data_IF_935004749728
#
_entry.id   IF_935004749728
#
_cell.length_a   1.000
_cell.length_b   1.000
_cell.length_c   1.000
_cell.angle_alpha   90.00
_cell.angle_beta   90.00
_cell.angle_gamma   90.00
#
_symmetry.space_group_name_H-M   'P 1'
#
loop_
_entity.id
_entity.type
_entity.pdbx_description
1 polymer ?
#
# COMPACT_ATOMS: atom_id res chain seq x y z
N UNK A 1 53.66 -13.72 -18.40
CA UNK A 1 52.82 -14.46 -17.72
C UNK A 1 51.86 -13.48 -17.42
N UNK A 2 52.27 -12.04 -17.44
CA UNK A 2 50.92 -11.40 -17.01
C UNK A 2 49.74 -10.67 -18.07
N UNK A 3 50.53 -10.78 -19.57
CA UNK A 3 49.70 -10.63 -20.43
C UNK A 3 48.44 -11.82 -20.51
N UNK A 4 48.19 -12.99 -20.25
CA UNK A 4 46.72 -13.91 -20.06
C UNK A 4 46.00 -12.97 -19.20
N UNK A 5 46.18 -12.55 -17.99
CA UNK A 5 45.29 -12.16 -17.33
C UNK A 5 44.46 -10.75 -17.46
N UNK A 6 45.70 -10.23 -17.84
CA UNK A 6 45.08 -8.86 -18.03
C UNK A 6 44.15 -8.92 -19.96
N UNK A 7 44.36 -10.08 -20.59
CA UNK A 7 43.65 -10.03 -21.51
C UNK A 7 41.98 -10.33 -21.59
N UNK A 8 42.12 -11.21 -20.38
CA UNK A 8 40.91 -11.71 -19.14
C UNK A 8 40.41 -10.90 -18.48
N UNK A 9 40.79 -9.98 -18.35
CA UNK A 9 40.14 -8.43 -17.78
C UNK A 9 39.87 -7.30 -18.72
N UNK A 10 40.26 -7.26 -19.85
CA UNK A 10 39.80 -6.08 -20.90
C UNK A 10 38.72 -7.40 -21.47
N UNK A 11 38.82 -8.82 -21.64
CA UNK A 11 37.44 -9.38 -22.19
C UNK A 11 36.67 -9.03 -21.33
N UNK A 12 36.63 -9.24 -19.88
CA UNK A 12 35.02 -9.18 -19.00
C UNK A 12 34.74 -7.48 -18.51
N UNK A 13 35.80 -6.49 -19.13
CA UNK A 13 35.32 -5.14 -19.24
C UNK A 13 34.72 -5.03 -20.40
N UNK A 14 35.30 -5.48 -21.72
CA UNK A 14 34.03 -5.55 -23.17
C UNK A 14 33.03 -6.04 -22.97
N UNK A 15 32.42 -7.18 -22.01
CA UNK A 15 31.37 -7.87 -21.97
C UNK A 15 30.14 -6.89 -20.90
N UNK A 16 31.00 -6.31 -19.81
CA UNK A 16 29.89 -5.49 -19.06
C UNK A 16 29.73 -4.58 -20.34
N UNK A 17 30.73 -4.12 -20.44
CA UNK A 17 29.92 -2.18 -21.75
C UNK A 17 29.17 -2.98 -22.10
N UNK A 18 29.05 -4.35 -22.92
CA UNK A 18 28.32 -4.83 -23.78
C UNK A 18 27.23 -5.21 -23.34
N UNK A 19 26.62 -4.80 -21.88
CA UNK A 19 25.46 -5.36 -21.10
C UNK A 19 25.58 -6.85 -20.79
N UNK A 20 26.47 -7.52 -20.96
CA UNK A 20 26.40 -8.47 -19.51
C UNK A 20 27.34 -8.50 -18.50
N UNK A 21 26.43 -8.46 -17.34
CA UNK A 21 26.77 -7.52 -16.03
C UNK A 21 27.55 -8.64 -15.37
N UNK A 22 26.56 -10.41 -15.87
CA UNK A 22 27.14 -11.59 -15.20
C UNK A 22 28.55 -11.98 -14.87
N UNK A 23 29.30 -11.24 -16.21
CA UNK A 23 30.66 -11.15 -16.53
C UNK A 23 31.90 -11.43 -15.26
N UNK A 24 32.59 -12.61 -15.13
CA UNK A 24 33.43 -12.65 -13.81
C UNK A 24 35.03 -12.64 -14.65
N UNK A 25 35.83 -12.37 -14.01
CA UNK A 25 37.22 -12.57 -14.56
C UNK A 25 37.64 -14.32 -13.73
N UNK A 26 37.38 -14.24 -12.70
CA UNK A 26 37.52 -15.58 -12.44
C UNK A 26 39.29 -16.15 -11.98
N UNK A 27 40.30 -14.82 -11.75
CA UNK A 27 41.31 -14.91 -11.85
C UNK A 27 41.86 -14.71 -10.34
N UNK A 28 42.81 -15.83 -9.91
CA UNK A 28 42.45 -15.70 -8.44
C UNK A 28 44.41 -16.57 -8.52
N UNK A 29 44.51 -14.96 -8.24
CA UNK A 29 46.39 -15.09 -7.77
C UNK A 29 46.58 -14.08 -6.33
N UNK A 30 47.80 -14.62 -5.94
CA UNK A 30 48.37 -14.03 -4.73
C UNK A 30 49.00 -12.54 -5.39
N UNK A 31 48.66 -11.77 -5.71
CA UNK A 31 49.45 -10.66 -6.21
C UNK A 31 48.45 -9.20 -6.76
N UNK A 32 49.14 -8.64 -7.32
CA UNK A 32 48.37 -7.15 -7.57
C UNK A 32 47.48 -7.42 -8.67
N UNK A 33 47.52 -8.48 -9.48
CA UNK A 33 46.54 -8.49 -10.50
C UNK A 33 44.98 -9.57 -10.01
N UNK A 34 45.93 -10.24 -8.94
CA UNK A 34 45.10 -11.08 -8.17
C UNK A 34 43.08 -10.16 -7.18
N UNK A 35 44.69 -9.06 -6.71
CA UNK A 35 43.70 -7.74 -5.89
C UNK A 35 42.55 -6.86 -7.11
N UNK A 36 42.71 -6.53 -7.88
CA UNK A 36 42.24 -5.95 -9.23
C UNK A 36 41.08 -6.89 -9.54
N UNK A 37 41.67 -8.27 -9.84
CA UNK A 37 40.14 -9.21 -10.30
C UNK A 37 39.52 -9.35 -9.18
N UNK A 38 39.18 -9.17 -8.41
CA UNK A 38 38.78 -9.33 -7.17
C UNK A 38 37.97 -7.85 -7.16
N UNK A 39 38.06 -6.73 -7.09
CA UNK A 39 37.65 -5.38 -7.52
C UNK A 39 36.83 -4.66 -8.23
N UNK A 40 37.21 -5.50 -9.55
CA UNK A 40 36.65 -5.76 -10.96
C UNK A 40 35.32 -6.57 -10.40
N UNK A 41 35.31 -7.68 -9.92
CA UNK A 41 34.36 -8.54 -9.92
C UNK A 41 33.35 -8.70 -8.80
N UNK A 42 33.70 -7.84 -7.67
CA UNK A 42 33.07 -6.76 -6.96
C UNK A 42 31.91 -5.79 -7.64
N UNK A 43 33.01 -4.89 -8.43
CA UNK A 43 32.08 -3.84 -9.50
C UNK A 43 30.71 -4.34 -9.96
N UNK A 44 31.45 -5.61 -10.69
CA UNK A 44 30.84 -6.11 -11.64
C UNK A 44 28.89 -6.71 -11.22
N UNK A 45 29.52 -7.29 -9.95
CA UNK A 45 28.15 -8.02 -9.18
C UNK A 45 27.61 -6.40 -8.34
N UNK A 46 27.93 -5.28 -7.82
CA UNK A 46 27.48 -4.50 -7.50
C UNK A 46 26.46 -3.69 -8.61
N UNK A 47 27.34 -3.58 -9.98
CA UNK A 47 26.22 -3.66 -10.96
C UNK A 47 25.25 -4.03 -11.28
N UNK A 48 25.53 -5.37 -11.54
CA UNK A 48 24.47 -6.39 -11.98
C UNK A 48 23.62 -5.69 -11.21
N UNK A 49 23.21 -5.82 -9.79
CA UNK A 49 22.38 -5.83 -8.52
C UNK A 49 21.61 -4.52 -8.67
N UNK A 50 22.49 -3.42 -8.87
CA UNK A 50 21.44 -2.17 -9.79
C UNK A 50 20.83 -1.95 -11.11
N UNK A 51 21.47 -3.14 -12.01
CA UNK A 51 20.72 -3.13 -13.29
C UNK A 51 19.40 -3.57 -12.71
N UNK A 52 19.23 -4.99 -12.04
CA UNK A 52 18.47 -5.66 -12.05
C UNK A 52 17.32 -4.87 -10.87
N UNK A 53 17.81 -4.47 -9.98
CA UNK A 53 16.81 -3.08 -9.04
C UNK A 53 15.97 -2.39 -10.28
N UNK A 54 17.06 -1.89 -11.33
CA UNK A 54 16.01 -0.76 -12.29
C UNK A 54 15.03 -1.38 -13.17
N UNK A 55 15.49 -2.53 -13.64
CA UNK A 55 14.38 -3.56 -14.42
C UNK A 55 13.22 -3.86 -13.24
N UNK A 56 13.43 -4.10 -12.36
CA UNK A 56 12.55 -4.49 -11.16
C UNK A 56 11.01 -3.40 -11.57
N UNK A 57 12.26 -2.19 -10.68
CA UNK A 57 11.18 -0.96 -10.97
C UNK A 57 10.49 -0.21 -11.82
N UNK A 58 11.40 -0.21 -13.02
CA UNK A 58 10.68 -0.43 -14.61
C UNK A 58 9.78 -1.48 -14.87
N UNK A 59 9.45 -2.60 -14.41
CA UNK A 59 8.46 -3.03 -14.87
C UNK A 59 7.42 -3.63 -13.65
N UNK A 60 7.76 -2.58 -12.56
CA UNK A 60 6.08 -2.49 -11.20
C UNK A 60 5.36 -0.80 -12.00
N UNK A 61 6.56 -0.15 -12.48
CA UNK A 61 5.89 1.26 -12.82
C UNK A 61 5.10 1.19 -14.24
N UNK A 62 5.16 -0.11 -15.03
CA UNK A 62 4.49 -0.50 -16.26
C UNK A 62 3.39 -1.39 -16.17
N UNK A 63 3.45 -2.10 -15.32
CA UNK A 63 2.21 -2.83 -14.22
C UNK A 63 1.61 -2.01 -13.43
N UNK A 64 1.89 -0.52 -13.16
CA UNK A 64 1.01 0.07 -12.28
C UNK A 64 0.12 0.95 -13.27
N UNK A 65 1.15 1.43 -14.13
CA UNK A 65 0.18 2.10 -14.85
C UNK A 65 -0.86 1.30 -16.04
N UNK A 66 -0.42 -0.10 -16.35
CA UNK A 66 -1.32 -0.44 -17.45
C UNK A 66 -2.90 -1.43 -16.40
N UNK A 67 -2.11 -1.73 -14.94
CA UNK A 67 -3.45 -1.94 -13.97
C UNK A 67 -4.48 -0.25 -14.01
N UNK A 68 -3.76 0.79 -13.42
CA UNK A 68 -4.50 2.26 -13.46
C UNK A 68 -5.59 2.59 -14.76
N UNK A 69 -5.17 2.18 -15.87
CA UNK A 69 -5.73 2.06 -17.10
C UNK A 69 -6.55 1.71 -17.48
N UNK A 70 -6.52 -0.01 -17.14
CA UNK A 70 -7.47 -0.88 -16.53
C UNK A 70 -8.63 -0.60 -15.74
N UNK A 71 -8.60 -0.30 -14.85
CA UNK A 71 -9.68 0.52 -13.16
C UNK A 71 -10.11 1.46 -13.62
N UNK A 72 -9.51 2.15 -14.84
CA UNK A 72 -10.15 3.50 -15.39
C UNK A 72 -10.99 3.45 -16.57
N UNK A 73 -10.70 2.63 -17.34
CA UNK A 73 -11.48 2.59 -18.73
C UNK A 73 -12.59 2.05 -18.36
N UNK A 74 -12.85 0.61 -17.18
CA UNK A 74 -13.63 -0.15 -16.94
C UNK A 74 -15.21 0.54 -16.72
N UNK A 75 -15.31 1.35 -15.83
CA UNK A 75 -15.89 2.70 -15.32
C UNK A 75 -16.51 3.29 -16.35
N UNK A 76 -15.54 4.06 -16.76
CA UNK A 76 -15.63 5.13 -18.19
C UNK A 76 -16.70 4.32 -19.15
N UNK A 77 -16.30 3.20 -19.53
CA UNK A 77 -17.01 2.32 -20.61
C UNK A 77 -18.32 2.07 -19.99
N UNK A 78 -18.67 1.53 -18.96
CA UNK A 78 -19.97 1.51 -18.24
C UNK A 78 -21.15 2.87 -17.92
N UNK A 79 -20.28 3.79 -17.58
CA UNK A 79 -20.41 5.55 -17.68
C UNK A 79 -21.33 5.77 -19.42
N UNK A 80 -19.94 5.11 -20.31
CA UNK A 80 -20.73 5.98 -21.37
C UNK A 80 -21.81 4.94 -22.10
N UNK A 81 -22.20 3.64 -21.98
CA UNK A 81 -23.37 2.82 -22.24
C UNK A 81 -24.37 3.50 -21.43
N UNK A 82 -24.59 3.69 -20.44
CA UNK A 82 -25.74 4.40 -19.18
C UNK A 82 -25.96 5.89 -20.30
N UNK A 83 -25.14 6.77 -20.57
CA UNK A 83 -25.12 8.07 -20.93
C UNK A 83 -25.78 8.08 -22.47
N UNK A 84 -25.37 7.21 -22.93
CA UNK A 84 -25.82 6.95 -24.80
C UNK A 84 -27.55 5.93 -24.51
N UNK A 85 -27.78 4.95 -23.32
CA UNK A 85 -29.14 5.36 -23.20
C UNK A 85 -30.14 5.94 -22.76
N UNK A 86 -29.38 6.83 -22.58
CA UNK A 86 -30.27 8.34 -21.50
C UNK A 86 -30.50 9.10 -23.25
N UNK A 87 -29.50 9.24 -23.80
CA UNK A 87 -29.39 10.21 -25.05
C UNK A 87 -30.56 9.19 -26.16
N UNK A 88 -30.59 8.23 -26.15
CA UNK A 88 -31.55 7.70 -27.42
C UNK A 88 -32.85 7.87 -26.88
N UNK A 89 -33.20 8.23 -25.99
CA UNK A 89 -34.74 8.54 -25.80
C UNK A 89 -35.40 8.40 -24.67
N UNK A 90 -37.08 8.61 -24.21
CA UNK A 90 -37.44 8.35 -23.02
C UNK A 90 -37.70 6.92 -23.04
N UNK A 91 -36.56 6.63 -21.87
CA UNK A 91 -36.86 5.46 -21.22
C UNK A 91 -38.16 5.35 -20.08
N UNK A 92 -38.42 4.38 -19.98
CA UNK A 92 -39.08 4.52 -18.46
C UNK A 92 -38.47 5.79 -17.06
N UNK A 93 -39.58 6.27 -16.52
CA UNK A 93 -38.86 7.09 -15.24
C UNK A 93 -37.57 6.33 -14.59
N UNK A 94 -37.89 5.20 -14.22
CA UNK A 94 -37.16 4.25 -13.00
C UNK A 94 -36.14 3.96 -14.03
N UNK A 95 -35.88 3.04 -15.29
CA UNK A 95 -34.77 3.09 -15.89
C UNK A 95 -33.72 4.45 -16.00
N UNK A 96 -34.66 5.56 -15.82
CA UNK A 96 -33.86 6.82 -16.42
C UNK A 96 -32.70 6.83 -15.05
N UNK A 97 -33.70 6.76 -13.76
CA UNK A 97 -33.54 7.31 -12.56
C UNK A 97 -32.23 6.17 -12.36
N UNK A 98 -32.22 4.96 -12.75
CA UNK A 98 -31.01 3.69 -12.67
C UNK A 98 -29.91 4.22 -13.75
N UNK A 99 -29.89 4.59 -14.37
CA UNK A 99 -28.83 5.10 -15.32
C UNK A 99 -27.81 6.09 -14.95
N UNK A 100 -29.05 7.44 -14.22
CA UNK A 100 -28.45 8.22 -13.64
C UNK A 100 -27.80 7.83 -12.49
N UNK A 101 -28.35 7.07 -11.74
CA UNK A 101 -27.78 7.08 -10.31
C UNK A 101 -26.34 5.72 -10.34
N UNK A 102 -26.28 5.23 -11.70
CA UNK A 102 -25.13 4.63 -12.30
C UNK A 102 -24.03 5.77 -12.29
N UNK A 103 -24.18 6.12 -13.11
CA UNK A 103 -23.50 7.07 -14.06
C UNK A 103 -22.68 7.83 -12.14
N UNK A 104 -23.63 8.59 -11.04
CA UNK A 104 -23.34 8.93 -10.01
C UNK A 104 -22.28 8.43 -9.09
N UNK A 105 -22.33 7.12 -9.07
CA UNK A 105 -21.82 6.52 -8.14
C UNK A 105 -20.18 5.79 -9.18
N UNK A 106 -20.59 5.55 -10.20
CA UNK A 106 -18.95 5.14 -10.91
C UNK A 106 -18.30 6.87 -11.12
N UNK A 107 -19.03 7.44 -11.08
CA UNK A 107 -18.35 9.38 -11.01
C UNK A 107 -17.78 9.17 -9.73
N UNK A 108 -18.22 8.78 -8.35
CA UNK A 108 -17.67 9.06 -7.27
C UNK A 108 -16.78 7.93 -7.04
N UNK A 109 -16.85 7.10 -7.66
CA UNK A 109 -16.07 6.11 -7.77
C UNK A 109 -14.49 6.37 -8.02
N UNK A 110 -14.90 6.72 -9.34
CA UNK A 110 -13.63 7.63 -10.17
C UNK A 110 -12.74 8.88 -9.97
N UNK A 111 -13.37 9.65 -8.83
CA UNK A 111 -13.20 10.39 -7.63
C UNK A 111 -12.47 10.23 -6.76
N UNK A 112 -12.81 9.02 -6.12
CA UNK A 112 -12.18 8.50 -4.95
C UNK A 112 -10.71 7.82 -5.59
N UNK A 113 -10.68 6.81 -6.89
CA UNK A 113 -9.58 6.09 -7.19
C UNK A 113 -8.68 7.43 -7.40
N UNK A 114 -8.79 8.64 -7.82
CA UNK A 114 -7.75 9.67 -8.73
C UNK A 114 -7.45 10.46 -7.05
N UNK A 115 -8.06 10.63 -6.67
CA UNK A 115 -8.05 11.10 -5.09
C UNK A 115 -6.74 10.12 -4.15
N UNK A 116 -6.99 8.95 -4.54
CA UNK A 116 -6.08 7.77 -3.77
C UNK A 116 -4.63 8.01 -4.49
N UNK A 117 -4.84 7.70 -5.72
CA UNK A 117 -3.56 7.95 -6.57
C UNK A 117 -2.84 9.17 -6.30
N UNK A 118 -3.37 10.62 -5.80
CA UNK A 118 -3.02 11.63 -6.33
C UNK A 118 -2.32 11.52 -4.47
N UNK A 119 -2.69 10.94 -3.46
CA UNK A 119 -1.94 10.91 -2.53
C UNK A 119 -0.97 10.06 -2.07
N UNK A 120 -0.71 8.66 -2.94
CA UNK A 120 0.10 7.50 -3.11
C UNK A 120 1.56 8.43 -3.51
N UNK A 121 1.29 9.42 -5.39
CA UNK A 121 2.45 10.02 -6.07
C UNK A 121 2.55 10.86 -5.23
N UNK A 122 2.10 11.18 -4.04
CA UNK A 122 2.66 12.68 -3.47
C UNK A 122 3.19 12.42 -1.81
N UNK A 123 3.23 10.84 -1.90
CA UNK A 123 3.61 10.13 -0.32
C UNK A 123 5.01 9.61 -0.96
N UNK A 124 5.25 9.51 -2.60
CA UNK A 124 6.24 9.07 -3.07
C UNK A 124 7.26 10.00 -3.38
N UNK A 125 6.82 11.20 -3.57
CA UNK A 125 7.47 12.72 -3.95
C UNK A 125 8.11 13.18 -2.47
N UNK A 126 9.40 13.90 -2.27
CA UNK A 126 9.75 14.66 -1.12
C UNK A 126 8.75 15.37 -0.01
N UNK A 127 7.78 15.40 -0.36
CA UNK A 127 6.42 16.47 0.57
C UNK A 127 6.59 15.53 1.91
N UNK A 128 6.72 16.87 2.76
CA UNK A 128 7.58 16.73 3.85
C UNK A 128 6.03 15.79 4.96
N UNK A 129 5.90 14.72 5.53
CA UNK A 129 4.95 14.42 6.52
C UNK A 129 5.00 15.38 7.31
N UNK A 130 4.28 15.98 8.02
CA UNK A 130 3.86 16.89 9.17
C UNK A 130 3.39 16.28 10.43
N UNK A 131 4.53 15.50 11.14
CA UNK A 131 4.12 14.54 12.34
C UNK A 131 3.96 15.93 13.25
N UNK A 132 2.72 15.33 14.20
CA UNK A 132 2.32 16.39 15.22
C UNK A 132 1.83 15.17 16.44
N UNK A 133 1.68 15.80 17.68
CA UNK A 133 1.65 15.17 18.85
C UNK A 133 0.10 15.10 18.84
N UNK A 134 -0.66 13.26 17.68
CA UNK A 134 -2.07 13.09 17.94
C UNK A 134 -2.31 11.71 19.61
N UNK A 135 -3.75 11.99 19.76
CA UNK A 135 -4.18 11.07 20.98
C UNK A 135 -5.02 9.68 19.84
N UNK A 136 -4.55 8.61 20.10
CA UNK A 136 -5.70 7.22 19.76
C UNK A 136 -6.90 7.64 20.09
N UNK A 137 -7.79 8.24 21.26
CA UNK A 137 -8.92 8.86 21.15
C UNK A 137 -9.43 9.79 20.41
N UNK A 138 -8.75 10.77 19.73
CA UNK A 138 -9.19 12.02 18.99
C UNK A 138 -9.09 10.69 17.38
N UNK A 139 -7.96 9.69 17.31
CA UNK A 139 -8.08 9.25 16.17
C UNK A 139 -9.41 8.18 15.85
N UNK A 140 -9.44 7.69 16.67
CA UNK A 140 -10.76 6.96 17.19
C UNK A 140 -12.20 7.20 17.27
N UNK A 141 -12.58 9.23 17.85
CA UNK A 141 -13.47 9.30 17.12
C UNK A 141 -13.72 10.37 15.93
N UNK A 142 -12.62 10.45 15.06
CA UNK A 142 -12.61 10.77 14.02
C UNK A 142 -12.99 10.22 13.30
N UNK A 143 -12.65 8.69 13.16
CA UNK A 143 -13.26 7.21 12.45
C UNK A 143 -14.74 7.10 12.55
N UNK A 144 -14.76 7.14 13.63
CA UNK A 144 -16.50 6.63 14.18
C UNK A 144 -17.80 7.56 13.54
N UNK A 145 -17.20 9.20 13.41
CA UNK A 145 -17.87 9.94 12.63
C UNK A 145 -18.00 9.69 11.11
N UNK A 146 -16.55 9.48 10.91
CA UNK A 146 -16.34 9.03 8.92
C UNK A 146 -16.78 8.34 8.43
N UNK A 147 -16.73 7.29 8.98
CA UNK A 147 -17.26 5.79 8.69
C UNK A 147 -18.62 5.30 8.98
N UNK A 148 -19.16 5.41 7.58
CA UNK A 148 -20.92 4.74 7.31
C UNK A 148 -21.12 3.62 8.25
N UNK A 149 -22.28 3.21 9.19
CA UNK A 149 -22.46 1.76 9.20
C UNK A 149 -22.34 1.07 8.11
N UNK A 150 -22.20 -0.07 8.66
CA UNK A 150 -21.58 -0.97 7.46
C UNK A 150 -22.95 -2.35 8.44
N UNK A 151 -23.71 -2.39 7.15
CA UNK A 151 -24.81 -3.42 8.03
C UNK A 151 -24.34 -5.07 7.99
N UNK A 152 -24.78 -5.19 9.31
CA UNK A 152 -24.52 -6.80 9.71
C UNK A 152 -23.17 -6.34 10.40
N UNK A 153 -22.35 -5.68 10.37
CA UNK A 153 -21.06 -5.96 10.99
C UNK A 153 -20.97 -4.80 12.81
N UNK A 154 -20.46 -5.79 13.34
CA UNK A 154 -20.39 -4.62 14.77
C UNK A 154 -19.16 -3.98 14.87
N UNK A 155 -18.98 -2.82 15.25
CA UNK A 155 -17.26 -1.74 14.90
C UNK A 155 -17.15 -1.78 16.58
N UNK A 156 -15.94 -2.32 16.51
CA UNK A 156 -15.56 -1.88 18.21
C UNK A 156 -14.23 -0.97 18.19
N UNK A 157 -14.24 0.30 19.37
CA UNK A 157 -13.21 0.90 19.58
C UNK A 157 -12.65 0.75 20.82
N UNK A 158 -11.34 0.33 21.05
CA UNK A 158 -10.52 0.40 22.21
C UNK A 158 -9.47 0.95 22.00
N UNK A 159 -9.43 2.12 22.78
CA UNK A 159 -8.48 3.42 22.57
C UNK A 159 -7.55 3.15 23.88
N UNK A 160 -5.90 3.61 24.06
CA UNK A 160 -5.24 2.82 25.19
C UNK A 160 -4.89 4.38 26.33
N UNK A 161 -5.41 5.26 25.59
CA UNK A 161 -4.93 6.79 25.92
C UNK A 161 -3.57 7.30 25.45
N UNK A 162 -3.33 6.86 24.52
CA UNK A 162 -1.69 6.51 23.77
C UNK A 162 -1.76 7.91 23.09
N UNK A 163 -0.56 8.78 22.62
CA UNK A 163 -0.57 10.20 22.07
C UNK A 163 1.10 9.65 21.13
N UNK A 164 0.67 9.61 19.90
CA UNK A 164 1.48 9.53 19.03
C UNK A 164 2.36 10.47 18.02
N UNK A 165 3.52 10.82 17.87
CA UNK A 165 3.81 11.72 16.47
C UNK A 165 3.39 11.40 15.29
N UNK A 166 2.54 12.06 14.33
CA UNK A 166 1.88 11.50 13.49
C UNK A 166 1.27 12.22 12.72
N UNK A 167 1.18 12.43 11.01
CA UNK A 167 0.34 13.43 10.57
C UNK A 167 -0.62 12.83 10.51
N UNK A 168 -1.92 14.00 11.19
CA UNK A 168 -3.58 13.19 11.23
C UNK A 168 -3.84 12.77 10.31
N UNK A 169 -4.18 13.58 9.22
CA UNK A 169 -4.73 13.46 8.15
C UNK A 169 -4.68 12.13 7.41
N UNK A 170 -2.86 11.56 7.44
CA UNK A 170 -2.91 10.53 6.61
C UNK A 170 -2.88 9.38 7.90
N UNK A 171 -3.07 9.69 9.16
CA UNK A 171 -2.82 8.64 10.04
C UNK A 171 -4.11 8.29 9.73
N UNK A 172 -5.21 9.10 10.01
CA UNK A 172 -6.65 8.97 9.79
C UNK A 172 -7.21 7.76 8.64
N UNK A 173 -6.65 8.40 7.28
CA UNK A 173 -6.88 7.99 6.19
C UNK A 173 -6.29 6.10 5.89
N UNK A 174 -5.59 6.17 6.56
CA UNK A 174 -4.57 4.91 6.74
C UNK A 174 -6.00 3.97 7.81
N UNK A 175 -5.77 4.31 9.02
CA UNK A 175 -6.81 3.65 9.29
C UNK A 175 -8.29 3.15 9.26
N UNK A 176 -8.67 4.55 8.30
CA UNK A 176 -9.75 4.67 7.73
C UNK A 176 -10.00 3.06 6.37
N UNK A 177 -8.95 3.21 5.94
CA UNK A 177 -8.64 2.24 4.66
C UNK A 177 -8.62 0.89 5.02
N UNK A 178 -8.00 0.54 6.68
CA UNK A 178 -7.83 -0.80 7.39
C UNK A 178 -9.51 -1.05 7.32
N UNK A 179 -9.99 -0.57 8.55
CA UNK A 179 -11.34 -1.13 8.76
C UNK A 179 -12.41 -0.52 7.67
N UNK A 180 -12.39 -0.04 6.55
CA UNK A 180 -13.33 -0.38 5.15
C UNK A 180 -13.09 -1.59 4.53
N UNK A 181 -11.46 -2.03 4.80
CA UNK A 181 -11.50 -3.11 4.41
C UNK A 181 -11.91 -4.49 5.24
N UNK A 182 -11.79 -4.31 6.16
CA UNK A 182 -11.88 -5.46 7.32
C UNK A 182 -13.91 -5.63 7.60
N UNK A 183 -14.07 -4.25 8.01
CA UNK A 183 -15.96 -4.59 7.08
C UNK A 183 -16.63 -5.06 5.93
N UNK A 184 -15.74 -5.24 4.97
CA UNK A 184 -16.06 -5.72 3.35
C UNK A 184 -15.27 -6.70 4.14
N UNK A 185 -14.40 -7.75 4.51
CA UNK A 185 -14.44 -9.15 4.64
C UNK A 185 -15.34 -9.32 5.39
N UNK A 186 -16.09 -9.12 6.42
CA UNK A 186 -17.20 -9.60 7.41
C UNK A 186 -18.60 -9.24 5.97
N UNK A 187 -18.66 -8.77 5.19
CA UNK A 187 -19.71 -9.12 4.37
C UNK A 187 -20.48 -10.15 4.27
N UNK A 188 -21.83 -10.34 4.24
CA UNK A 188 -22.53 -11.57 4.10
C UNK A 188 -22.21 -12.62 5.28
N UNK A 189 -21.35 -12.40 6.24
CA UNK A 189 -21.05 -13.18 7.30
C UNK A 189 -22.55 -13.01 8.48
N UNK A 190 -22.57 -13.77 9.21
CA UNK A 190 -23.54 -13.71 10.73
C UNK A 190 -22.79 -13.56 10.95
N UNK A 191 -22.98 -12.22 12.20
CA UNK A 191 -22.02 -11.99 13.36
C UNK A 191 -20.76 -11.29 13.13
N UNK A 192 -20.55 -10.67 11.87
CA UNK A 192 -19.55 -9.73 11.01
C UNK A 192 -18.82 -9.21 12.22
N UNK A 193 -17.69 -9.12 12.87
CA UNK A 193 -16.91 -8.06 13.92
C UNK A 193 -15.91 -7.48 13.96
N UNK A 194 -15.36 -6.32 13.65
CA UNK A 194 -14.28 -6.00 13.55
C UNK A 194 -14.22 -4.68 14.22
N UNK A 195 -12.52 -4.99 15.48
CA UNK A 195 -12.23 -3.98 16.54
C UNK A 195 -11.16 -3.45 16.09
N UNK A 196 -10.67 -2.47 16.52
CA UNK A 196 -10.21 -1.45 16.24
C UNK A 196 -9.57 -1.01 17.48
N UNK A 197 -8.04 -1.49 17.72
CA UNK A 197 -7.64 -1.28 19.32
C UNK A 197 -6.38 -0.41 19.13
N UNK A 198 -6.01 -0.06 20.18
CA UNK A 198 -4.08 0.70 20.44
C UNK A 198 -3.94 -0.09 21.60
N UNK A 199 -2.84 -0.68 21.52
CA UNK A 199 -1.91 -0.38 22.76
C UNK A 199 -0.50 0.25 23.00
N UNK A 200 -0.33 0.53 24.18
CA UNK A 200 1.16 0.86 24.79
C UNK A 200 1.90 -0.43 24.60
N UNK A 201 3.12 -0.63 24.00
CA UNK A 201 3.62 -1.56 23.94
C UNK A 201 5.76 -1.52 23.42
N UNK A 202 6.35 -1.85 24.48
CA UNK A 202 7.74 -1.52 24.08
C UNK A 202 7.96 -0.06 23.89
N UNK A 203 7.31 1.17 24.64
CA UNK A 203 7.83 2.32 23.66
C UNK A 203 6.97 2.59 22.58
N UNK A 204 6.09 1.98 21.85
CA UNK A 204 5.31 2.28 20.93
C UNK A 204 3.81 2.27 21.02
N UNK A 205 2.90 2.31 20.38
CA UNK A 205 1.66 3.09 20.43
C UNK A 205 1.33 1.63 19.36
N UNK A 206 0.85 0.64 19.55
CA UNK A 206 0.69 -0.65 18.18
C UNK A 206 -0.82 -0.40 17.61
N UNK A 207 -1.20 0.02 16.73
CA UNK A 207 -2.80 -0.01 16.24
C UNK A 207 -3.09 -1.26 15.98
N UNK A 208 -3.94 -1.83 15.70
CA UNK A 208 -4.37 -2.80 15.62
C UNK A 208 -5.80 -2.88 14.85
N UNK A 209 -6.43 -3.67 13.99
CA UNK A 209 -7.44 -3.72 12.86
C UNK A 209 -8.09 -5.06 12.81
N UNK A 210 -8.50 -6.11 13.51
CA UNK A 210 -8.66 -6.96 13.74
C UNK A 210 -10.26 -7.52 12.96
N UNK A 211 -10.52 -8.14 12.39
CA UNK A 211 -11.67 -8.93 11.51
C UNK A 211 -12.11 -10.22 11.90
N UNK A 212 -13.17 -10.92 11.69
CA UNK A 212 -13.62 -11.52 12.04
C UNK A 212 -14.05 -12.48 10.41
N UNK A 213 -13.78 -11.80 9.10
CA UNK A 213 -14.13 -12.03 8.09
C UNK A 213 -13.44 -13.28 7.61
N UNK A 214 -13.66 -12.95 5.69
CA UNK A 214 -13.07 -14.57 5.18
C UNK A 214 -11.83 -14.60 5.13
N UNK A 215 -10.61 -13.42 5.89
CA UNK A 215 -9.63 -13.96 5.60
C UNK A 215 -8.66 -13.91 4.53
N UNK A 216 -7.41 -13.82 4.48
CA UNK A 216 -6.53 -14.11 3.27
C UNK A 216 -6.04 -15.22 3.52
N UNK A 217 -5.42 -15.67 2.08
CA UNK A 217 -4.50 -17.15 1.92
C UNK A 217 -3.33 -16.79 2.24
N UNK A 218 -2.28 -17.47 2.36
CA UNK A 218 -0.96 -17.02 2.93
C UNK A 218 0.03 -16.81 1.83
N UNK A 219 -0.20 -17.61 0.90
CA UNK A 219 0.23 -17.39 -0.59
C UNK A 219 0.20 -15.64 -1.14
N UNK A 220 -1.08 -14.78 -0.75
CA UNK A 220 -1.43 -13.43 -1.54
C UNK A 220 -0.75 -12.83 -0.05
N UNK A 221 -0.47 -12.74 1.01
CA UNK A 221 -0.20 -11.74 2.37
C UNK A 221 1.16 -11.11 1.62
N UNK A 222 2.48 -11.57 0.89
CA UNK A 222 2.98 -10.55 0.48
C UNK A 222 3.02 -9.76 -0.44
N UNK A 223 1.75 -9.71 -0.99
CA UNK A 223 1.32 -9.15 -2.13
C UNK A 223 0.15 -7.99 -2.07
N UNK A 224 -0.46 -7.96 -0.88
CA UNK A 224 -1.62 -7.30 -0.19
C UNK A 224 -1.18 -5.80 -0.91
N UNK A 225 -0.07 -5.18 -0.33
CA UNK A 225 0.78 -3.66 -0.51
C UNK A 225 0.98 -3.66 -2.06
N UNK A 226 0.75 -4.48 -3.00
CA UNK A 226 1.39 -3.95 -4.46
C UNK A 226 -0.24 -3.01 -4.67
N UNK A 227 0.19 -2.03 -5.45
CA UNK A 227 -0.99 -1.54 -6.13
C UNK A 227 -1.56 -2.13 -6.79
N UNK A 228 -3.24 -1.94 -6.97
CA UNK A 228 -4.02 -2.36 -7.70
C UNK A 228 -4.40 -4.33 -7.40
N UNK A 229 -3.74 -4.74 -6.92
CA UNK A 229 -3.81 -6.43 -6.11
C UNK A 229 -4.64 -6.33 -5.22
N UNK A 230 -5.47 -7.27 -5.84
CA UNK A 230 -6.69 -7.94 -5.49
C UNK A 230 -7.02 -9.58 -5.23
N UNK A 231 -7.04 -10.28 -4.16
CA UNK A 231 -6.96 -11.57 -4.10
C UNK A 231 -8.37 -12.33 -4.63
N UNK A 232 -9.76 -11.27 -4.32
CA UNK A 232 -10.58 -11.82 -5.54
C UNK A 232 -11.34 -10.16 -6.04
N UNK A 233 -10.90 -10.56 -7.34
CA UNK A 233 -11.83 -9.33 -8.31
C UNK A 233 -13.30 -8.81 -8.39
N UNK A 234 -13.79 -10.07 -7.92
CA UNK A 234 -15.12 -10.05 -8.25
C UNK A 234 -16.19 -9.85 -6.94
N UNK A 235 -15.66 -10.25 -6.46
CA UNK A 235 -16.11 -9.66 -4.93
C UNK A 235 -15.87 -8.35 -4.41
N UNK A 236 -14.68 -7.78 -4.24
CA UNK A 236 -13.70 -6.74 -4.40
C UNK A 236 -14.44 -5.12 -5.05
N UNK A 237 -14.84 -5.82 -6.38
CA UNK A 237 -15.81 -4.68 -7.50
C UNK A 237 -17.32 -4.77 -7.02
N UNK A 238 -17.76 -5.50 -6.73
CA UNK A 238 -19.45 -5.35 -5.58
C UNK A 238 -19.57 -4.07 -4.54
N UNK A 239 -18.28 -4.40 -3.96
CA UNK A 239 -17.96 -3.39 -2.93
C UNK A 239 -17.08 -2.20 -3.03
N UNK A 240 -16.74 -2.12 -4.60
CA UNK A 240 -16.56 -0.54 -4.57
C UNK A 240 -14.82 -0.51 -4.57
N UNK A 241 -13.68 -1.59 -4.35
CA UNK A 241 -12.21 -1.71 -3.84
C UNK A 241 -11.73 -1.04 -5.60
N UNK A 242 -10.42 -0.66 -4.82
CA UNK A 242 -9.90 -0.27 -6.52
C UNK A 242 -8.29 -0.75 -6.04
N UNK A 243 -8.07 -1.59 -5.12
CA UNK A 243 -6.64 -2.03 -4.93
C UNK A 243 -5.65 -1.44 -4.67
N UNK A 244 -5.89 0.31 -4.28
CA UNK A 244 -4.90 0.93 -4.20
C UNK A 244 -5.13 0.88 -2.67
N UNK A 245 -5.99 0.77 -1.63
CA UNK A 245 -6.28 0.89 -0.53
C UNK A 245 -4.61 0.47 0.32
N UNK A 246 -4.58 -0.82 0.45
CA UNK A 246 -3.57 -1.26 1.48
C UNK A 246 -2.55 -0.47 0.76
N UNK A 247 -1.80 -0.29 -0.50
CA UNK A 247 -0.89 0.36 -1.44
C UNK A 247 -0.98 1.36 -0.51
N UNK A 248 -1.76 2.64 -0.77
CA UNK A 248 -1.64 3.55 0.06
C UNK A 248 -1.51 3.80 1.54
N UNK A 249 -2.10 2.49 2.40
CA UNK A 249 -1.45 2.27 3.75
C UNK A 249 -0.22 1.82 3.79
N UNK A 250 0.52 1.08 3.34
CA UNK A 250 2.09 0.91 3.19
C UNK A 250 2.99 1.99 2.98
N UNK A 251 2.46 3.08 2.19
CA UNK A 251 3.23 4.03 1.69
C UNK A 251 2.91 4.88 2.81
N UNK A 252 1.85 5.20 3.70
CA UNK A 252 1.54 6.26 4.84
C UNK A 252 2.63 5.39 5.84
N UNK A 253 2.47 4.78 5.85
CA UNK A 253 3.14 3.43 7.17
C UNK A 253 4.89 3.63 6.86
N UNK A 254 5.43 3.64 5.56
CA UNK A 254 6.47 4.00 5.35
C UNK A 254 7.29 5.12 5.70
N UNK A 255 6.02 6.07 5.01
CA UNK A 255 6.65 8.04 5.58
C UNK A 255 6.74 7.88 7.07
N UNK A 256 5.76 7.39 8.25
CA UNK A 256 6.24 7.82 9.34
C UNK A 256 7.05 6.53 9.87
N UNK A 257 7.87 6.05 8.92
CA UNK A 257 8.66 5.34 9.70
C UNK A 257 8.34 4.17 10.31
N UNK A 258 7.66 3.46 9.85
CA UNK A 258 6.81 1.90 10.00
C UNK A 258 6.53 1.17 9.10
N UNK A 259 5.98 0.06 9.25
CA UNK A 259 5.39 -1.10 8.39
C UNK A 259 4.16 -1.10 8.46
N UNK A 260 3.13 -2.33 8.46
CA UNK A 260 2.20 -2.92 8.12
C UNK A 260 2.40 -4.33 8.45
N UNK A 261 2.14 -4.95 9.13
CA UNK A 261 2.11 -6.44 9.61
C UNK A 261 0.74 -6.94 9.34
N UNK A 262 0.34 -8.11 8.70
CA UNK A 262 -0.72 -8.91 8.46
C UNK A 262 -0.62 -10.63 9.30
N UNK A 263 -1.37 -10.85 9.72
CA UNK A 263 -1.97 -12.38 10.07
C UNK A 263 -3.00 -12.59 9.73
N UNK A 264 -3.33 -13.49 9.05
CA UNK A 264 -4.33 -13.97 8.53
C UNK A 264 -4.56 -15.34 7.85
N UNK A 265 -5.94 -16.20 8.28
CA UNK A 265 -6.23 -17.67 7.64
C UNK A 265 -7.91 -17.50 6.85
N UNK A 266 -7.90 -17.86 6.24
CA UNK A 266 -9.18 -18.28 5.52
C UNK A 266 -10.13 -18.10 6.67
N UNK A 267 -11.03 -18.28 6.40
CA UNK A 267 -12.35 -18.54 6.60
C UNK A 267 -12.27 -17.77 8.58
N UNK A 268 -11.11 -17.33 8.99
CA UNK A 268 -11.25 -16.97 10.67
C UNK A 268 -11.25 -15.41 10.52
N UNK A 269 -10.58 -15.09 10.10
CA UNK A 269 -10.19 -13.45 9.52
C UNK A 269 -8.80 -12.38 9.47
N UNK A 270 -9.26 -11.87 9.48
CA UNK A 270 -7.08 -10.83 9.44
C UNK A 270 -7.29 -10.00 10.68
N UNK A 271 -5.81 -10.10 10.77
CA UNK A 271 -5.64 -8.90 11.63
C UNK A 271 -4.31 -8.08 11.11
N UNK A 272 -4.46 -6.54 11.08
CA UNK A 272 -3.43 -5.85 10.69
C UNK A 272 -2.62 -5.05 11.76
N UNK A 273 -1.37 -5.06 11.75
CA UNK A 273 -0.98 -4.66 13.10
C UNK A 273 0.10 -3.48 12.45
N UNK A 274 -0.07 -2.01 12.75
CA UNK A 274 1.08 -1.23 12.97
C UNK A 274 1.02 -0.31 13.82
N UNK A 275 2.66 0.22 14.22
CA UNK A 275 3.09 0.72 15.17
C UNK A 275 3.54 1.98 15.14
N UNK A 276 3.40 3.14 16.03
CA UNK A 276 4.44 4.29 15.97
C UNK A 276 5.28 4.82 17.57
N UNK A 277 6.35 5.47 17.63
CA UNK A 277 6.86 5.57 19.02
C UNK A 277 5.69 6.74 19.10
N UNK A 278 5.49 6.25 20.94
CA UNK A 278 4.85 7.12 21.31
C UNK A 278 5.55 8.53 21.74
N UNK A 279 4.19 9.42 21.28
CA UNK A 279 5.22 11.13 21.58
C UNK A 279 5.88 11.18 22.90
N UNK A 280 7.00 12.05 23.03
CA UNK A 280 7.41 12.33 24.60
C UNK A 280 6.59 12.98 25.52
N UNK A 281 6.46 12.35 26.48
CA UNK A 281 5.48 13.12 27.57
C UNK A 281 5.75 14.43 27.39
N UNK A 282 4.92 15.62 26.99
CA UNK A 282 5.02 17.40 27.58
C UNK A 282 5.14 17.16 28.87
N UNK A 283 6.59 18.00 29.31
CA UNK A 283 6.67 18.43 30.87
C UNK A 283 5.57 19.13 31.33
N UNK A 284 4.57 18.54 32.37
CA UNK A 284 4.06 19.06 33.11
C UNK A 284 4.05 20.78 33.18
N UNK A 285 3.35 21.44 32.57
CA UNK A 285 4.05 22.91 33.23
C UNK A 285 3.17 22.89 34.53
N UNK A 286 4.43 22.61 35.94
CA UNK A 286 3.96 23.21 37.13
C UNK A 286 2.90 24.74 37.13
N UNK A 287 2.01 24.77 37.58
CA UNK A 287 1.63 25.67 37.54
C UNK A 287 2.41 26.67 38.61
N UNK A 288 3.01 27.76 38.45
CA UNK A 288 3.49 28.66 39.72
C UNK A 288 2.89 28.81 40.70
N UNK A 289 2.97 28.57 42.00
CA UNK A 289 1.98 28.73 43.16
C UNK A 289 2.21 30.69 43.74
#
# INVERSE_FOLDING_TARGET
RLTAPLTRLQAASARIAGGDYAGRTGIKTDDEIGALSEGFDAMAAAVETRVDELHAAVRRERDFVAAFTHELKTPMTSMMGYASLLRAGPADPAATKEAADFIYHETRRLESLSGKLLTLLGLESDNAVEPAPVSDRALFAALARSLPPAEGVELQFAPAGCTVCADRILWEDLLANLVRNACQACRGRAGGRVVVACRAEAGCAVFTVADNGCGIPAADLPRLTEPFYMVDKSRTRAGGGSGLGLALCAAIAARHGTALQFESEPEAGTTVTVALPLAPARPTKEEPQ
#
